data_IF_852306136717
#
_entry.id   IF_852306136717
#
_cell.length_a   1.000
_cell.length_b   1.000
_cell.length_c   1.000
_cell.angle_alpha   90.00
_cell.angle_beta   90.00
_cell.angle_gamma   90.00
#
_symmetry.space_group_name_H-M   'P 1'
#
loop_
_entity.id
_entity.type
_entity.pdbx_description
1 polymer ?
#
# COMPACT_ATOMS: atom_id res chain seq x y z
N UNK A 1 -11.90 -3.80 -9.82
CA UNK A 1 -10.47 -4.25 -10.68
C UNK A 1 -10.24 -5.10 -12.04
N UNK A 2 -9.33 -5.13 -13.01
CA UNK A 2 -9.38 -6.04 -13.86
C UNK A 2 -7.97 -6.98 -13.19
N UNK A 3 -7.28 -6.21 -12.41
CA UNK A 3 -6.30 -7.58 -11.89
C UNK A 3 -6.39 -7.20 -10.60
N UNK A 4 -6.65 -8.13 -9.74
CA UNK A 4 -6.75 -7.91 -8.23
C UNK A 4 -5.65 -8.33 -7.50
N UNK A 5 -5.44 -9.50 -7.82
CA UNK A 5 -4.00 -9.83 -6.99
C UNK A 5 -3.17 -10.38 -7.67
N UNK A 6 -2.21 -10.72 -6.92
CA UNK A 6 -0.69 -10.61 -7.48
C UNK A 6 -0.33 -11.88 -8.53
N UNK A 7 -1.08 -12.85 -8.53
CA UNK A 7 -1.39 -14.09 -9.82
C UNK A 7 -1.79 -13.69 -11.12
N UNK A 8 -2.97 -12.36 -10.57
CA UNK A 8 -3.03 -12.11 -12.09
C UNK A 8 -2.36 -11.08 -12.63
N UNK A 9 -1.93 -10.73 -11.94
CA UNK A 9 -0.56 -9.55 -12.26
C UNK A 9 0.44 -10.58 -13.21
N UNK A 10 1.09 -11.50 -12.71
CA UNK A 10 1.41 -12.68 -12.72
C UNK A 10 1.07 -13.61 -14.13
N UNK A 11 -0.08 -13.79 -14.20
CA UNK A 11 -0.72 -14.66 -15.58
C UNK A 11 -0.71 -13.27 -16.47
N UNK A 12 -1.11 -12.13 -16.65
CA UNK A 12 -1.04 -11.09 -17.65
C UNK A 12 0.52 -11.28 -18.18
N UNK A 13 1.17 -11.17 -17.47
CA UNK A 13 3.00 -11.11 -18.03
C UNK A 13 3.39 -11.94 -18.56
N UNK A 14 2.99 -13.17 -18.01
CA UNK A 14 3.28 -14.45 -18.64
C UNK A 14 2.76 -14.50 -20.06
N UNK A 15 1.45 -14.07 -20.09
CA UNK A 15 0.48 -13.97 -21.37
C UNK A 15 1.61 -12.87 -22.43
N UNK A 16 1.45 -11.63 -21.77
CA UNK A 16 2.13 -10.69 -22.52
C UNK A 16 3.67 -11.54 -23.30
N UNK A 17 4.48 -11.95 -22.18
CA UNK A 17 5.63 -12.39 -22.41
C UNK A 17 5.63 -13.60 -23.99
N UNK A 18 4.61 -14.17 -24.00
CA UNK A 18 4.16 -15.62 -24.74
C UNK A 18 4.02 -14.59 -26.08
N UNK A 19 2.83 -13.92 -26.05
CA UNK A 19 3.03 -12.85 -27.49
C UNK A 19 3.74 -11.98 -27.80
N UNK A 20 4.95 -12.03 -27.49
CA UNK A 20 6.05 -11.36 -28.35
C UNK A 20 6.48 -10.27 -27.56
N UNK A 21 6.15 -9.78 -26.10
CA UNK A 21 6.61 -8.97 -24.99
C UNK A 21 7.55 -9.19 -24.61
N UNK A 22 8.79 -9.64 -25.38
CA UNK A 22 10.33 -9.93 -24.88
C UNK A 22 11.47 -9.32 -24.82
N UNK A 23 10.96 -7.74 -24.11
CA UNK A 23 11.81 -6.64 -24.35
C UNK A 23 11.99 -6.22 -25.35
N UNK A 24 11.08 -5.12 -25.28
CA UNK A 24 11.32 -4.19 -26.95
C UNK A 24 12.81 -3.95 -27.66
N UNK A 25 12.96 -4.03 -28.26
CA UNK A 25 14.81 -4.58 -28.95
C UNK A 25 14.49 -2.71 -29.80
N UNK A 26 15.25 -1.98 -28.80
CA UNK A 26 14.92 -0.45 -29.53
C UNK A 26 16.45 -0.91 -30.77
N UNK A 27 16.12 -1.23 -31.08
CA UNK A 27 17.42 -1.36 -32.17
C UNK A 27 18.00 -0.14 -32.94
N UNK A 28 19.29 0.06 -31.82
CA UNK A 28 20.51 0.36 -32.00
C UNK A 28 21.54 0.33 -30.90
N UNK A 29 22.73 -0.47 -31.02
CA UNK A 29 23.88 -0.91 -30.70
C UNK A 29 24.00 -0.19 -29.32
N UNK A 30 24.01 -1.26 -28.22
CA UNK A 30 25.01 -1.38 -26.83
C UNK A 30 24.07 -1.04 -25.62
N UNK A 31 22.62 -0.55 -25.72
CA UNK A 31 21.71 -0.59 -24.52
C UNK A 31 20.85 -0.77 -24.11
N UNK A 32 20.17 -2.10 -23.95
CA UNK A 32 19.07 -2.59 -24.35
C UNK A 32 17.83 -2.53 -23.51
N UNK A 33 16.64 -2.13 -24.27
CA UNK A 33 15.43 -2.33 -23.63
C UNK A 33 14.90 -1.56 -22.63
N UNK A 34 14.60 0.10 -22.96
CA UNK A 34 13.01 0.28 -21.72
C UNK A 34 11.66 -0.30 -22.26
N UNK A 35 11.47 -0.97 -21.25
CA UNK A 35 10.12 -1.54 -21.04
C UNK A 35 9.74 -0.74 -20.42
N UNK A 36 8.63 0.09 -21.39
CA UNK A 36 7.94 1.20 -21.04
C UNK A 36 6.69 0.58 -20.14
N UNK A 37 6.05 -0.90 -20.30
CA UNK A 37 5.02 -0.89 -19.42
C UNK A 37 5.43 -1.59 -17.56
N UNK A 38 5.14 -0.85 -16.74
CA UNK A 38 5.02 -1.78 -15.63
C UNK A 38 3.85 -1.52 -14.48
N UNK A 39 4.12 -1.66 -13.70
CA UNK A 39 3.10 -1.74 -12.09
C UNK A 39 2.89 -0.21 -11.74
N UNK A 40 1.89 -0.01 -11.32
CA UNK A 40 1.65 0.94 -10.18
C UNK A 40 1.06 -0.07 -9.08
N UNK A 41 1.80 -0.55 -8.34
CA UNK A 41 1.52 -1.26 -6.76
C UNK A 41 0.59 -0.09 -6.02
N UNK A 42 -0.59 -0.52 -5.78
CA UNK A 42 -1.62 -0.07 -5.13
C UNK A 42 -2.00 -0.89 -3.48
N UNK A 43 -0.79 -0.36 -2.70
CA UNK A 43 -0.98 -0.72 -1.35
C UNK A 43 -2.57 -1.24 -0.71
N UNK A 44 -2.98 -0.29 -0.58
CA UNK A 44 -4.27 0.05 -0.53
C UNK A 44 -5.28 -1.36 -0.98
N UNK A 45 -4.90 -1.42 -1.88
CA UNK A 45 -5.97 -2.72 -2.64
C UNK A 45 -5.34 -4.13 -2.64
N UNK A 46 -3.76 -4.48 -2.30
CA UNK A 46 -3.49 -5.68 -1.92
C UNK A 46 -4.06 -5.83 -0.66
N UNK A 47 -4.16 -4.59 0.41
CA UNK A 47 -4.48 -5.20 1.64
C UNK A 47 -5.77 -5.68 1.33
N UNK A 48 -6.36 -5.30 0.98
CA UNK A 48 -7.96 -5.31 0.68
C UNK A 48 -8.43 -6.50 0.40
N UNK A 49 -7.57 -7.07 -0.67
CA UNK A 49 -7.59 -8.56 -1.35
C UNK A 49 -6.75 -9.32 0.00
N UNK A 50 -6.49 -8.82 1.13
CA UNK A 50 -5.63 -9.98 2.06
C UNK A 50 -4.71 -10.79 1.36
N UNK A 51 -3.68 -10.11 0.25
CA UNK A 51 -2.75 -10.31 -0.22
C UNK A 51 -1.27 -10.11 0.94
N UNK A 52 -0.18 -11.03 0.90
CA UNK A 52 0.89 -10.34 1.76
C UNK A 52 1.45 -9.84 1.17
N UNK A 53 1.61 -8.46 0.87
CA UNK A 53 2.59 -7.43 1.16
C UNK A 53 3.88 -7.50 0.71
N UNK A 54 4.71 -8.45 0.98
CA UNK A 54 6.05 -8.91 1.19
C UNK A 54 6.02 -9.51 0.20
N UNK A 55 5.21 -10.89 0.05
CA UNK A 55 5.43 -12.26 -0.62
C UNK A 55 5.39 -11.89 -1.46
N UNK A 56 4.08 -10.27 -1.95
CA UNK A 56 3.57 -9.89 -3.25
C UNK A 56 4.85 -9.39 -4.07
N UNK A 57 5.81 -8.55 -3.25
CA UNK A 57 6.34 -7.84 -4.06
C UNK A 57 7.76 -8.85 -4.42
N UNK A 58 7.92 -9.37 -3.55
CA UNK A 58 9.35 -10.73 -3.52
C UNK A 58 8.47 -11.27 -5.00
N UNK A 59 7.44 -11.86 -5.36
CA UNK A 59 6.67 -12.73 -6.20
C UNK A 59 6.76 -11.97 -7.64
N UNK A 60 6.77 -10.49 -7.69
CA UNK A 60 7.06 -9.75 -8.98
C UNK A 60 8.27 -9.32 -9.20
N UNK A 61 8.97 -9.31 -8.34
CA UNK A 61 10.84 -8.95 -7.93
C UNK A 61 11.09 -9.83 -8.98
N UNK A 62 10.94 -11.24 -8.27
CA UNK A 62 11.34 -12.77 -9.09
C UNK A 62 11.01 -12.67 -10.52
N UNK A 63 9.17 -12.54 -10.57
CA UNK A 63 9.09 -12.51 -11.97
C UNK A 63 9.53 -11.18 -13.27
N UNK A 64 10.90 -10.39 -12.69
CA UNK A 64 11.37 -9.69 -13.25
C UNK A 64 10.24 -9.00 -14.30
N UNK A 65 9.10 -8.32 -12.98
CA UNK A 65 8.12 -7.46 -13.19
C UNK A 65 8.43 -5.90 -12.80
N UNK A 66 8.55 -5.01 -13.75
CA UNK A 66 8.86 -3.76 -13.11
C UNK A 66 7.99 -2.79 -12.24
N UNK A 67 8.06 -2.33 -10.89
CA UNK A 67 6.89 -1.50 -10.43
C UNK A 67 7.75 -0.26 -10.46
N UNK A 68 6.72 0.66 -11.15
CA UNK A 68 7.35 2.06 -11.82
C UNK A 68 7.14 3.21 -10.66
N UNK A 69 5.32 2.83 -9.69
CA UNK A 69 5.30 3.27 -8.55
C UNK A 69 4.69 2.95 -7.81
N UNK A 70 4.39 2.95 -6.89
CA UNK A 70 3.70 2.60 -5.10
C UNK A 70 2.74 3.86 -4.73
N UNK A 71 1.79 3.30 -4.82
CA UNK A 71 0.15 4.04 -4.24
C UNK A 71 0.41 4.10 -2.58
N UNK A 72 0.86 4.78 -1.80
CA UNK A 72 1.03 5.18 -0.29
C UNK A 72 -0.38 4.92 0.33
N UNK A 73 -1.27 4.32 0.18
CA UNK A 73 -2.34 3.94 0.36
C UNK A 73 -2.79 3.08 1.16
N UNK A 74 -3.83 3.62 2.04
CA UNK A 74 -4.34 2.80 3.41
C UNK A 74 -5.88 2.37 3.62
N UNK A 75 -6.36 1.31 3.69
CA UNK A 75 -7.93 1.16 3.65
C UNK A 75 -8.23 0.82 5.05
N UNK A 76 -9.54 0.66 4.77
CA UNK A 76 -10.15 0.42 6.45
C UNK A 76 -10.43 -1.05 6.56
N UNK A 77 -9.66 -1.36 8.09
CA UNK A 77 -9.93 -2.81 8.73
C UNK A 77 -10.44 -2.79 9.50
N UNK A 78 -11.88 -3.90 9.58
CA UNK A 78 -12.77 -3.63 10.96
C UNK A 78 -12.63 -5.06 11.54
N UNK A 79 -11.75 -5.23 12.88
CA UNK A 79 -11.79 -6.56 13.63
C UNK A 79 -13.14 -6.70 14.39
N UNK A 80 -13.74 -7.98 13.90
CA UNK A 80 -15.00 -8.08 14.76
C UNK A 80 -14.73 -8.79 16.06
N UNK A 81 -15.44 -8.33 17.45
CA UNK A 81 -15.70 -9.39 18.56
C UNK A 81 -15.19 -10.81 18.47
N UNK A 82 -14.22 -11.91 18.62
CA UNK A 82 -13.74 -12.85 18.44
C UNK A 82 -14.63 -13.75 19.93
N UNK A 83 -14.69 -14.83 19.59
CA UNK A 83 -15.57 -15.80 20.89
C UNK A 83 -15.07 -15.46 22.15
N UNK A 84 -15.44 -15.05 22.95
CA UNK A 84 -14.88 -15.52 24.56
C UNK A 84 -15.71 -16.49 25.09
N UNK A 85 -14.34 -17.04 25.61
CA UNK A 85 -15.22 -18.13 27.22
C UNK A 85 -15.81 -17.83 27.51
N UNK A 86 -15.94 -16.50 28.50
CA UNK A 86 -17.11 -15.76 29.13
C UNK A 86 -18.24 -15.07 28.32
N UNK A 87 -18.63 -14.95 27.28
CA UNK A 87 -19.74 -14.69 26.01
C UNK A 87 -20.70 -14.76 26.91
N UNK A 88 -21.42 -13.90 27.61
CA UNK A 88 -22.73 -13.20 28.07
C UNK A 88 -23.26 -13.60 26.94
N UNK A 89 -24.68 -14.00 26.27
CA UNK A 89 -25.36 -14.13 25.65
C UNK A 89 -25.82 -13.04 25.16
N UNK A 90 -26.22 -12.06 26.15
CA UNK A 90 -26.65 -10.83 25.79
C UNK A 90 -25.70 -9.75 25.64
N UNK A 91 -24.45 -9.74 26.13
CA UNK A 91 -23.33 -8.59 26.06
C UNK A 91 -22.87 -8.80 24.40
N UNK A 92 -23.07 -9.55 23.64
CA UNK A 92 -22.07 -10.18 22.43
C UNK A 92 -23.05 -9.46 21.48
N UNK A 93 -24.10 -9.57 21.36
CA UNK A 93 -24.83 -8.59 19.90
C UNK A 93 -24.60 -7.49 20.19
N UNK A 94 -24.58 -6.62 21.63
CA UNK A 94 -24.85 -5.37 21.57
C UNK A 94 -23.43 -4.94 21.05
N UNK A 95 -22.29 -5.52 21.58
CA UNK A 95 -20.81 -5.02 21.23
C UNK A 95 -20.74 -5.55 19.62
N UNK A 96 -21.36 -6.25 18.79
CA UNK A 96 -21.56 -6.22 17.55
C UNK A 96 -22.07 -5.12 16.91
N UNK A 97 -23.64 -4.62 17.43
CA UNK A 97 -24.43 -3.55 17.14
C UNK A 97 -23.96 -2.50 17.09
N UNK A 98 -22.68 -2.05 18.30
CA UNK A 98 -22.22 -1.04 18.07
C UNK A 98 -20.89 -0.87 17.59
N UNK A 99 -19.95 -1.89 17.24
CA UNK A 99 -19.03 -1.39 15.92
C UNK A 99 -19.65 -1.55 14.63
N UNK A 100 -20.83 -2.18 14.58
CA UNK A 100 -21.84 -1.84 13.38
C UNK A 100 -21.85 -0.41 12.64
N UNK A 101 -22.50 0.31 14.11
CA UNK A 101 -23.51 1.93 14.27
C UNK A 101 -21.82 2.39 13.87
N UNK A 102 -20.79 2.34 14.25
CA UNK A 102 -19.68 3.37 13.94
C UNK A 102 -18.78 2.82 12.75
N UNK A 103 -19.53 1.94 12.10
CA UNK A 103 -18.83 1.36 10.65
C UNK A 103 -19.80 1.72 9.77
N UNK A 104 -20.78 2.19 9.62
CA UNK A 104 -21.90 2.64 8.94
C UNK A 104 -21.43 4.18 8.39
N UNK A 105 -21.23 5.36 8.67
CA UNK A 105 -20.74 6.30 8.63
C UNK A 105 -19.71 6.06 7.59
N UNK A 106 -19.05 4.89 7.47
CA UNK A 106 -18.22 5.09 6.33
C UNK A 106 -19.13 4.10 4.58
N UNK A 107 -20.46 3.86 4.68
CA UNK A 107 -20.81 3.34 3.49
C UNK A 107 -20.97 4.89 2.61
N UNK A 108 -20.12 5.55 1.87
CA UNK A 108 -20.55 6.70 1.43
C UNK A 108 -20.98 6.38 -0.22
N UNK A 109 -21.98 6.54 -0.37
CA UNK A 109 -22.75 6.13 -1.75
C UNK A 109 -22.06 6.66 -3.18
N UNK A 110 -21.29 7.93 -2.85
CA UNK A 110 -20.44 8.33 -4.34
C UNK A 110 -19.51 7.22 -4.58
N UNK A 111 -18.75 6.50 -3.80
CA UNK A 111 -17.59 5.11 -4.16
C UNK A 111 -18.39 4.00 -3.86
N UNK A 112 -17.65 3.14 -4.55
CA UNK A 112 -17.49 1.66 -4.67
C UNK A 112 -16.54 1.42 -3.53
N UNK A 113 -17.13 0.58 -2.55
CA UNK A 113 -16.26 -0.10 -1.78
C UNK A 113 -15.09 -1.09 -1.75
N UNK A 114 -15.70 -2.08 -2.49
CA UNK A 114 -15.24 -3.48 -2.34
C UNK A 114 -14.24 -3.89 -1.14
N UNK A 115 -15.22 -4.61 -0.81
CA UNK A 115 -15.50 -4.91 0.72
C UNK A 115 -14.74 -6.34 0.98
N UNK A 116 -13.72 -7.25 1.22
CA UNK A 116 -13.52 -8.35 1.33
C UNK A 116 -13.36 -8.79 3.04
N UNK A 117 -14.63 -9.68 3.28
CA UNK A 117 -14.47 -10.43 4.84
C UNK A 117 -13.75 -12.17 4.79
N UNK A 118 -12.92 -11.74 5.37
CA UNK A 118 -11.91 -13.22 6.07
C UNK A 118 -12.50 -13.57 7.36
N UNK A 119 -13.30 -14.89 6.82
CA UNK A 119 -14.04 -15.33 8.23
C UNK A 119 -12.65 -15.44 9.42
N UNK A 120 -13.34 -15.68 11.02
CA UNK A 120 -12.41 -16.19 11.81
C UNK A 120 -12.28 -17.85 11.45
N UNK A 121 -10.97 -18.13 11.43
CA UNK A 121 -10.22 -19.26 11.75
C UNK A 121 -10.94 -19.72 13.22
N UNK A 122 -12.28 -20.76 12.64
CA UNK A 122 -12.83 -22.04 13.64
C UNK A 122 -11.58 -22.66 14.30
N UNK A 123 -11.73 -22.35 15.75
CA UNK A 123 -10.68 -23.27 16.26
C UNK A 123 -10.90 -24.77 15.80
N UNK A 124 -10.10 -25.19 14.72
CA UNK A 124 -9.60 -26.13 14.52
C UNK A 124 -10.15 -27.41 14.91
N UNK A 125 -11.05 -28.41 14.44
CA UNK A 125 -12.00 -29.11 15.40
C UNK A 125 -10.51 -30.37 15.16
N UNK A 126 -10.11 -30.20 14.13
CA UNK A 126 -9.07 -31.37 13.83
C UNK A 126 -7.82 -30.58 12.74
N UNK A 127 -6.45 -31.44 12.62
CA UNK A 127 -5.48 -30.49 12.02
C UNK A 127 -5.67 -30.37 10.43
N UNK A 128 -6.75 -31.22 9.94
CA UNK A 128 -6.63 -31.11 8.54
C UNK A 128 -7.66 -29.73 8.65
N UNK A 129 -8.42 -29.25 9.52
CA UNK A 129 -9.18 -28.32 9.17
C UNK A 129 -8.38 -26.82 8.97
N UNK A 130 -7.08 -27.05 9.48
CA UNK A 130 -6.22 -25.90 9.90
C UNK A 130 -5.66 -25.07 8.82
N UNK A 131 -5.22 -26.23 8.00
CA UNK A 131 -4.78 -26.24 6.34
C UNK A 131 -5.60 -24.98 5.79
N UNK A 132 -7.30 -25.42 5.82
CA UNK A 132 -7.50 -24.50 4.88
C UNK A 132 -7.65 -23.27 5.75
N UNK A 133 -7.02 -22.33 4.75
CA UNK A 133 -6.75 -20.55 4.77
C UNK A 133 -8.32 -20.28 4.91
N UNK A 134 -8.24 -19.32 5.99
CA UNK A 134 -9.88 -18.49 5.96
C UNK A 134 -10.35 -18.21 4.50
N UNK A 135 -11.69 -18.49 3.86
CA UNK A 135 -12.71 -18.24 3.28
C UNK A 135 -12.03 -16.67 3.42
N UNK A 136 -12.29 -16.06 2.26
CA UNK A 136 -12.62 -14.73 1.82
C UNK A 136 -13.52 -14.54 0.28
N UNK A 137 -14.63 -14.24 1.94
CA UNK A 137 -15.89 -13.54 1.03
C UNK A 137 -15.80 -12.05 0.37
N UNK A 138 -16.07 -11.70 -0.91
CA UNK A 138 -15.98 -10.47 -1.61
C UNK A 138 -17.59 -9.79 -1.94
N UNK A 139 -17.66 -8.41 -1.37
CA UNK A 139 -18.65 -7.61 -1.84
C UNK A 139 -18.26 -6.18 -2.44
N UNK A 140 -19.30 -6.46 -3.47
CA UNK A 140 -19.00 -5.00 -4.43
C UNK A 140 -19.07 -3.79 -3.85
N UNK A 141 -19.94 -4.00 -2.43
CA UNK A 141 -19.72 -2.49 -1.76
C UNK A 141 -19.69 -2.67 -0.03
N UNK A 142 -20.16 -1.96 0.76
CA UNK A 142 -20.28 -1.89 2.02
C UNK A 142 -21.37 -2.11 2.75
N UNK A 143 -22.61 -1.77 1.78
CA UNK A 143 -23.65 -2.01 2.55
C UNK A 143 -24.47 -3.26 2.22
N UNK A 144 -23.66 -3.80 0.87
CA UNK A 144 -23.97 -5.79 1.10
C UNK A 144 -23.11 -6.63 1.93
N UNK A 145 -21.66 -5.90 2.36
CA UNK A 145 -21.39 -6.84 3.50
C UNK A 145 -22.23 -6.57 4.78
N UNK A 146 -22.59 -4.97 5.41
CA UNK A 146 -23.58 -4.89 6.40
C UNK A 146 -24.66 -5.85 6.21
N UNK A 147 -25.56 -5.65 5.61
CA UNK A 147 -26.33 -6.23 4.69
C UNK A 147 -26.76 -7.71 5.24
N UNK A 148 -25.52 -8.43 4.99
CA UNK A 148 -24.96 -10.00 5.01
C UNK A 148 -24.99 -10.34 6.20
N UNK A 149 -24.63 -8.98 7.28
CA UNK A 149 -24.87 -9.05 9.07
C UNK A 149 -23.04 -9.95 9.14
N UNK A 150 -22.55 -8.93 10.04
CA UNK A 150 -20.76 -9.22 10.36
C UNK A 150 -20.95 -10.34 11.23
N UNK A 151 -19.84 -11.71 11.59
CA UNK A 151 -19.90 -12.74 12.26
C UNK A 151 -18.58 -12.45 13.22
N UNK A 152 -18.45 -12.93 14.42
CA UNK A 152 -18.06 -13.15 15.27
C UNK A 152 -16.59 -13.39 15.05
N UNK A 153 -15.30 -12.90 15.43
CA UNK A 153 -14.08 -12.73 14.88
C UNK A 153 -13.70 -12.82 13.59
N UNK A 154 -14.28 -12.51 12.65
CA UNK A 154 -14.43 -11.71 11.42
C UNK A 154 -13.26 -10.49 11.36
N UNK A 155 -12.73 -10.24 9.98
CA UNK A 155 -11.55 -9.37 9.62
C UNK A 155 -12.10 -8.56 8.05
N UNK A 156 -12.51 -7.51 8.00
CA UNK A 156 -13.31 -6.94 7.08
C UNK A 156 -12.27 -5.80 6.59
N UNK A 157 -11.90 -5.96 5.31
CA UNK A 157 -11.11 -4.85 4.73
C UNK A 157 -11.94 -4.09 3.33
N UNK A 158 -11.82 -2.83 3.73
CA UNK A 158 -12.82 -2.03 2.89
C UNK A 158 -12.26 -1.39 2.22
N UNK A 159 -12.34 -1.04 0.66
CA UNK A 159 -11.89 -0.32 -0.30
C UNK A 159 -11.84 1.03 0.60
N UNK A 160 -12.12 1.76 1.31
CA UNK A 160 -12.40 3.45 1.57
C UNK A 160 -11.00 3.76 2.44
N UNK A 161 -10.40 4.58 1.46
CA UNK A 161 -8.88 5.50 2.04
C UNK A 161 -9.23 6.14 3.30
N UNK A 162 -8.39 5.99 3.82
CA UNK A 162 -8.00 6.35 5.10
C UNK A 162 -6.61 7.09 5.76
N UNK A 163 -6.14 8.16 6.55
CA UNK A 163 -5.26 8.58 6.34
C UNK A 163 -4.03 7.71 6.88
N UNK A 164 -2.97 7.83 6.03
CA UNK A 164 -1.62 6.80 5.72
C UNK A 164 -1.12 6.86 7.48
N UNK A 165 -1.28 7.70 8.61
CA UNK A 165 -0.68 7.71 9.36
C UNK A 165 -1.63 7.28 10.70
N UNK A 166 -2.51 7.02 10.23
CA UNK A 166 -3.41 6.16 11.52
C UNK A 166 -3.58 4.93 11.44
N UNK A 167 -2.96 4.31 12.52
CA UNK A 167 -3.48 2.73 12.77
C UNK A 167 -4.63 2.69 12.97
N UNK A 168 -5.26 3.70 13.99
CA UNK A 168 -6.70 2.98 14.53
C UNK A 168 -7.87 4.68 14.26
N UNK A 169 -8.84 3.79 14.11
CA UNK A 169 -10.24 5.32 13.50
C UNK A 169 -11.37 5.52 14.66
N UNK A 170 -11.31 4.68 15.77
CA UNK A 170 -12.19 4.79 16.42
C UNK A 170 -11.91 5.37 17.97
N UNK A 171 -10.61 5.31 17.76
CA UNK A 171 -9.80 5.49 19.15
C UNK A 171 -9.76 7.10 19.28
N UNK A 172 -9.69 8.10 20.61
CA UNK A 172 -9.54 9.58 20.39
C UNK A 172 -8.77 9.80 21.22
N UNK A 173 -7.52 8.74 21.36
CA UNK A 173 -6.24 9.46 22.18
C UNK A 173 -5.13 8.87 21.56
N UNK A 174 -3.90 9.37 21.93
CA UNK A 174 -2.67 9.45 22.24
C UNK A 174 -2.16 7.94 22.08
N UNK A 175 -2.52 7.39 22.17
CA UNK A 175 -1.67 5.79 22.24
C UNK A 175 -2.42 4.74 21.18
N UNK A 176 -1.71 4.89 20.11
CA UNK A 176 -1.92 3.67 19.23
C UNK A 176 -0.78 2.61 19.40
N UNK A 177 -1.15 2.15 20.64
CA UNK A 177 -0.35 1.05 21.05
C UNK A 177 -1.52 0.01 20.78
N UNK A 178 -1.32 -1.18 19.83
CA UNK A 178 -2.10 -2.30 19.28
C UNK A 178 -2.31 -3.30 20.16
N UNK A 179 -3.10 -3.07 21.14
CA UNK A 179 -4.05 -4.48 21.57
C UNK A 179 -4.33 -5.52 20.42
N UNK A 180 -3.45 -6.26 19.81
CA UNK A 180 -3.16 -7.10 18.69
C UNK A 180 -4.76 -7.65 18.47
N UNK A 181 -5.29 -7.79 19.26
CA UNK A 181 -6.78 -8.94 19.37
C UNK A 181 -7.81 -8.05 19.80
N UNK A 182 -8.26 -6.57 19.90
CA UNK A 182 -9.46 -5.94 20.20
C UNK A 182 -10.46 -5.41 19.09
N UNK A 183 -11.63 -5.74 19.31
CA UNK A 183 -12.21 -5.13 18.26
C UNK A 183 -12.64 -3.85 18.27
N UNK A 184 -12.82 -3.26 17.17
CA UNK A 184 -12.40 -1.84 16.38
C UNK A 184 -12.60 -1.54 14.70
N UNK A 185 -12.13 -0.19 14.43
CA UNK A 185 -11.99 0.19 13.66
C UNK A 185 -10.52 1.06 13.63
N UNK A 186 -9.85 -0.21 12.48
CA UNK A 186 -8.29 0.07 11.80
C UNK A 186 -7.99 0.34 10.60
N UNK A 187 -6.95 0.73 10.36
CA UNK A 187 -6.56 0.89 8.93
C UNK A 187 -5.36 -0.46 8.50
N UNK A 188 -5.05 -0.17 7.80
CA UNK A 188 -4.42 -1.46 6.82
C UNK A 188 -2.80 -0.44 6.45
N UNK A 189 -2.42 0.48 7.35
CA UNK A 189 -1.14 1.20 7.42
C UNK A 189 -0.07 0.29 7.17
N UNK A 190 0.01 -1.01 8.24
CA UNK A 190 1.24 -2.21 8.43
C UNK A 190 1.08 -2.18 6.84
N UNK A 191 0.44 -2.69 5.55
CA UNK A 191 0.62 -3.00 4.55
C UNK A 191 2.10 -1.91 3.84
N UNK A 192 1.76 -0.68 4.31
CA UNK A 192 2.86 0.71 4.08
C UNK A 192 3.91 -0.18 4.32
N UNK A 193 3.93 -0.02 6.02
CA UNK A 193 5.33 -0.59 6.52
C UNK A 193 6.02 -1.83 6.22
N UNK A 194 5.08 -2.88 5.97
CA UNK A 194 6.07 -3.72 4.53
C UNK A 194 6.84 -3.52 3.50
N UNK A 195 5.63 -2.80 2.72
CA UNK A 195 6.62 -2.45 1.30
C UNK A 195 7.78 -1.19 1.94
N UNK A 196 7.74 -0.68 2.21
CA UNK A 196 8.48 0.26 2.50
C UNK A 196 9.50 -0.42 3.19
N UNK A 197 9.79 -1.44 3.85
CA UNK A 197 10.76 -2.24 4.69
C UNK A 197 11.27 -3.31 3.61
N UNK A 198 10.28 -3.86 2.59
CA UNK A 198 10.62 -4.40 1.33
C UNK A 198 11.93 -3.78 0.74
N UNK A 199 11.29 -2.36 0.64
CA UNK A 199 12.14 -1.36 -0.05
C UNK A 199 13.28 -1.11 0.06
N UNK A 200 13.41 -0.99 1.45
CA UNK A 200 14.49 -0.82 2.07
C UNK A 200 15.88 -1.66 2.53
N UNK A 201 15.22 -2.88 1.94
CA UNK A 201 16.43 -4.09 1.95
C UNK A 201 17.29 -4.63 0.83
N UNK A 202 17.25 -3.08 -0.03
CA UNK A 202 18.38 -3.30 -0.91
C UNK A 202 18.74 -3.93 -2.16
N UNK A 203 17.61 -4.80 -2.33
CA UNK A 203 17.93 -6.01 -4.08
C UNK A 203 16.84 -5.43 -4.76
N UNK A 204 16.95 -4.21 -5.51
CA UNK A 204 16.52 -3.95 -6.19
C UNK A 204 15.86 -4.63 -7.47
N UNK A 205 14.53 -4.79 -7.98
CA UNK A 205 14.33 -5.71 -9.60
C UNK A 205 15.07 -5.52 -10.54
N UNK A 206 15.62 -6.32 -10.59
CA UNK A 206 16.99 -5.85 -12.01
C UNK A 206 16.25 -5.13 -13.23
N UNK A 207 15.01 -5.30 -13.59
CA UNK A 207 13.68 -4.28 -14.33
C UNK A 207 13.88 -3.27 -14.09
N UNK A 208 14.04 -2.80 -12.70
CA UNK A 208 14.07 -1.16 -12.30
C UNK A 208 15.00 -0.99 -11.52
N UNK A 209 16.31 -1.59 -11.87
CA UNK A 209 17.44 -1.26 -11.18
C UNK A 209 18.41 0.04 -11.67
N UNK A 210 18.01 0.63 -12.70
CA UNK A 210 17.86 2.15 -13.22
C UNK A 210 17.19 2.82 -12.67
N UNK A 211 15.91 2.81 -12.23
CA UNK A 211 15.11 4.16 -11.83
C UNK A 211 15.10 3.65 -10.22
N UNK A 212 14.55 4.93 -9.06
CA UNK A 212 14.15 4.91 -7.77
C UNK A 212 12.54 4.68 -7.80
N UNK A 213 12.36 3.98 -6.98
CA UNK A 213 10.70 4.01 -7.16
C UNK A 213 10.05 4.96 -6.76
N UNK A 214 8.85 5.71 -7.59
CA UNK A 214 7.96 7.08 -7.15
C UNK A 214 7.20 6.38 -6.46
N UNK A 215 6.98 7.23 -5.10
CA UNK A 215 6.05 6.88 -3.85
C UNK A 215 4.74 8.17 -3.87
N UNK A 216 3.75 7.45 -4.30
CA UNK A 216 2.97 8.46 -4.06
C UNK A 216 1.98 8.24 -2.95
N UNK A 217 1.75 9.48 -2.38
CA UNK A 217 0.46 9.31 -0.84
C UNK A 217 -0.60 9.76 -1.71
N UNK A 218 -1.71 8.91 -1.71
CA UNK A 218 -2.78 9.19 -2.21
C UNK A 218 -4.22 10.06 -1.12
N UNK A 219 -4.72 10.89 -1.10
CA UNK A 219 -5.37 11.80 -0.28
C UNK A 219 -6.75 12.15 -0.85
N UNK A 220 -7.40 11.30 -1.56
CA UNK A 220 -8.15 11.90 -1.98
C UNK A 220 -9.66 12.12 -1.23
N UNK A 221 -9.76 10.80 0.02
CA UNK A 221 -10.77 10.93 0.74
C UNK A 221 -11.36 11.82 2.13
N UNK A 222 -10.80 12.99 2.45
CA UNK A 222 -10.78 13.76 3.52
C UNK A 222 -12.38 14.43 3.69
N UNK A 223 -12.62 14.55 2.78
CA UNK A 223 -14.37 15.37 2.82
C UNK A 223 -15.26 14.33 3.00
N UNK A 224 -15.09 13.14 2.83
CA UNK A 224 -16.10 11.96 2.75
C UNK A 224 -15.73 10.57 4.13
N UNK A 225 -14.77 11.53 4.69
CA UNK A 225 -14.08 10.72 6.19
C UNK A 225 -15.14 11.07 7.01
N UNK A 226 -15.58 9.91 7.91
CA UNK A 226 -16.79 10.47 9.11
C UNK A 226 -16.21 11.87 9.74
N UNK A 227 -17.42 12.60 10.16
CA UNK A 227 -16.69 13.66 11.50
C UNK A 227 -15.71 12.59 12.28
N UNK A 228 -16.37 11.50 12.82
CA UNK A 228 -15.43 11.42 14.22
C UNK A 228 -14.04 10.76 13.97
N UNK A 229 -13.48 10.97 12.52
CA UNK A 229 -12.23 11.34 11.91
C UNK A 229 -11.85 12.37 11.55
N UNK A 230 -12.47 13.32 10.83
CA UNK A 230 -11.90 14.28 10.33
C UNK A 230 -11.86 15.68 11.67
N UNK A 231 -12.30 15.37 12.67
CA UNK A 231 -12.76 16.62 13.77
C UNK A 231 -11.32 16.16 14.62
N UNK A 232 -10.16 15.48 14.04
CA UNK A 232 -9.10 14.65 14.68
C UNK A 232 -8.05 15.74 14.25
N UNK A 233 -7.94 16.40 13.71
CA UNK A 233 -7.41 17.43 12.63
C UNK A 233 -8.00 18.18 12.49
N UNK A 234 -7.24 19.88 12.35
CA UNK A 234 -7.47 21.13 12.19
C UNK A 234 -8.58 21.83 11.06
N UNK A 235 -7.26 21.29 10.15
CA UNK A 235 -8.10 21.60 8.34
C UNK A 235 -7.25 20.75 7.70
N UNK A 236 -7.95 20.26 6.40
CA UNK A 236 -7.58 19.44 5.66
C UNK A 236 -6.05 19.80 4.86
N UNK A 237 -5.27 20.84 4.85
CA UNK A 237 -3.79 21.50 4.75
C UNK A 237 -2.90 20.59 5.96
N UNK A 238 -3.57 20.82 7.09
CA UNK A 238 -2.74 20.44 8.30
C UNK A 238 -2.50 18.85 8.18
N UNK A 239 -4.01 18.20 7.81
CA UNK A 239 -4.00 17.12 7.93
C UNK A 239 -3.07 15.92 6.74
N UNK A 240 -3.52 16.61 5.79
CA UNK A 240 -1.84 16.24 4.64
C UNK A 240 -0.69 16.35 4.52
N UNK A 241 -0.04 17.42 5.63
CA UNK A 241 0.66 17.72 5.96
C UNK A 241 1.63 16.41 7.26
N UNK A 242 0.54 15.74 7.90
CA UNK A 242 0.70 14.95 8.87
C UNK A 242 0.92 13.41 8.32
N UNK A 243 0.17 13.38 6.70
CA UNK A 243 0.35 12.19 5.92
C UNK A 243 1.71 12.12 5.45
N UNK A 244 2.04 13.14 5.02
CA UNK A 244 3.64 13.53 3.78
C UNK A 244 4.69 13.30 5.20
N UNK A 245 4.38 14.17 6.20
CA UNK A 245 5.61 14.02 7.41
C UNK A 245 5.26 12.29 7.90
N UNK A 246 4.23 11.59 8.31
CA UNK A 246 4.08 10.38 8.94
C UNK A 246 5.32 9.40 7.80
N UNK A 247 4.83 9.89 6.47
CA UNK A 247 5.96 8.99 5.32
C UNK A 247 7.15 9.14 5.19
N UNK A 248 7.62 10.70 5.54
CA UNK A 248 8.59 11.06 5.23
C UNK A 248 9.91 10.47 6.38
N UNK A 249 8.85 10.37 7.92
CA UNK A 249 9.86 9.96 8.83
C UNK A 249 10.01 8.49 9.02
N UNK A 250 8.85 7.80 8.45
CA UNK A 250 8.85 6.13 7.72
C UNK A 250 10.00 6.15 7.02
N UNK A 251 10.35 6.73 5.81
CA UNK A 251 11.52 6.63 5.03
C UNK A 251 12.91 7.16 5.54
N UNK A 252 12.83 7.89 6.52
CA UNK A 252 14.27 8.29 7.49
C UNK A 252 14.28 7.14 8.13
N UNK A 253 14.00 6.50 8.96
CA UNK A 253 14.19 5.26 10.27
C UNK A 253 14.57 4.38 9.23
N UNK A 254 14.00 4.06 8.31
CA UNK A 254 14.53 2.94 7.26
C UNK A 254 15.62 3.09 6.40
N UNK A 255 16.21 4.24 6.81
CA UNK A 255 17.19 5.01 5.82
C UNK A 255 17.43 5.06 4.79
N UNK A 256 15.72 6.06 3.85
CA UNK A 256 15.57 5.53 2.48
C UNK A 256 15.63 7.32 1.94
N UNK A 257 15.72 8.05 2.83
CA UNK A 257 16.45 9.22 2.26
C UNK A 257 17.55 9.72 2.45
N UNK A 258 18.29 10.43 1.64
CA UNK A 258 19.56 11.46 1.82
C UNK A 258 19.42 12.20 2.63
N UNK A 259 20.76 12.17 3.63
CA UNK A 259 20.74 13.32 4.75
C UNK A 259 21.06 14.54 3.66
N UNK A 260 20.23 15.66 3.74
CA UNK A 260 20.55 17.13 2.94
C UNK A 260 21.75 17.42 3.36
N UNK A 261 22.71 16.81 3.73
CA UNK A 261 24.02 17.85 4.75
C UNK A 261 25.17 17.33 3.67
N UNK A 262 24.74 16.47 2.76
CA UNK A 262 26.07 16.03 1.78
C UNK A 262 25.74 16.21 0.06
N UNK A 263 25.37 17.37 -0.15
CA UNK A 263 25.14 18.10 -1.02
C UNK A 263 26.33 18.97 -0.92
N UNK A 264 27.74 18.41 -0.90
CA UNK A 264 28.37 20.17 -1.22
C UNK A 264 29.08 20.16 -2.47
N UNK A 265 29.43 21.57 -2.24
CA UNK A 265 29.59 22.33 -3.64
C UNK A 265 30.00 21.85 -4.46
N UNK A 266 29.35 21.02 -5.74
CA UNK A 266 30.05 20.76 -7.21
C UNK A 266 31.21 21.48 -7.53
N UNK A 267 31.96 21.45 -7.53
CA UNK A 267 33.25 21.92 -7.75
C UNK A 267 32.73 22.18 -9.51
N UNK A 268 32.54 23.43 -10.07
CA UNK A 268 32.32 23.64 -11.05
C UNK A 268 34.28 23.45 -11.56
N UNK A 269 34.44 22.11 -12.33
CA UNK A 269 35.54 21.88 -13.53
C UNK A 269 35.43 23.00 -14.46
N UNK A 270 36.64 24.28 -13.90
CA UNK A 270 36.57 24.97 -15.24
C UNK A 270 37.00 24.17 -16.07
N UNK A 271 35.83 24.43 -17.43
CA UNK A 271 36.20 24.70 -19.01
C UNK A 271 37.49 25.37 -19.12
N UNK A 272 38.74 24.99 -19.40
CA UNK A 272 40.03 25.11 -20.17
C UNK A 272 39.66 25.81 -21.51
N UNK A 273 39.36 26.77 -21.70
CA UNK A 273 40.02 27.26 -23.15
C UNK A 273 41.47 26.97 -23.22
N UNK A 274 41.29 26.03 -24.31
CA UNK A 274 42.56 26.05 -25.39
C UNK A 274 43.21 26.67 -25.88
N UNK A 275 44.05 27.82 -25.86
CA UNK A 275 44.15 28.15 -27.17
C UNK A 275 45.20 27.88 -28.00
N UNK A 276 45.28 27.36 -28.86
CA UNK A 276 45.70 26.66 -29.86
C UNK A 276 46.52 27.68 -30.48
N UNK A 277 48.11 27.58 -30.36
CA UNK A 277 48.94 28.51 -31.19
C UNK A 277 49.10 28.01 -32.31
N UNK A 278 49.15 27.81 -33.46
CA UNK A 278 50.15 27.26 -34.87
C UNK A 278 50.20 28.72 -35.62
N UNK A 279 51.57 29.41 -35.12
CA UNK A 279 51.90 30.18 -36.31
C UNK A 279 53.03 29.35 -37.37
N UNK A 280 52.75 29.67 -38.45
CA UNK A 280 53.95 30.13 -39.21
C UNK A 280 53.25 30.74 -40.76
N UNK A 281 54.23 31.48 -41.03
CA UNK A 281 55.03 32.38 -42.47
C UNK A 281 53.93 32.48 -43.66
N UNK A 282 53.62 34.27 -44.27
CA UNK A 282 54.94 33.92 -45.06
C UNK A 282 55.33 35.65 -45.68
N UNK A 283 56.20 36.27 -45.28
CA UNK A 283 57.25 36.79 -46.75
C UNK A 283 56.38 37.97 -47.24
N UNK A 284 57.35 39.17 -47.27
CA UNK A 284 57.15 40.33 -48.31
C UNK A 284 57.14 41.00 -47.80
#
# INVERSE_FOLDING_TARGET
>A
CALEKTADVLSLWQDLRAGGLHRIDTGDSGDGSLLHLGLCYDVCHQAVMFEDISESLLLLREAKIPIFKYQISSALRVLWPAPTKADDPEESPHRLADLEARLAPFCEKRYLHQTSVREAIQAANSPEDAESGSAIRFFLDLDQALADGARRGEEWRVHFHVPVHLDRLDSSGETDAPHKDEAGLYTTRRGIEEALSFLADATPCPASAKSKPVLEVETYTWEVLPESVRSRYGDLPQAIVQEVAWLEQSLQERQMLQDSDQTGPEKNSSLSTAADGTGTKSAD
#
